data_IF_092872593014
#
_entry.id   IF_092872593014
#
_cell.length_a   1.000
_cell.length_b   1.000
_cell.length_c   1.000
_cell.angle_alpha   90.00
_cell.angle_beta   90.00
_cell.angle_gamma   90.00
#
_symmetry.space_group_name_H-M   'P 1'
#
loop_
_entity.id
_entity.type
_entity.pdbx_description
1 polymer ?
#
# COMPACT_ATOMS: atom_id res chain seq x y z
N UNK A 1 27.39 7.21 -8.28
CA UNK A 1 26.16 7.43 -7.66
C UNK A 1 25.30 7.05 -8.31
N UNK A 2 24.73 5.32 -8.43
CA UNK A 2 23.76 4.97 -9.62
C UNK A 2 22.21 5.85 -8.94
N UNK A 3 21.96 6.34 -9.96
CA UNK A 3 20.90 6.77 -9.56
C UNK A 3 19.79 6.44 -9.21
N UNK A 4 18.84 6.37 -8.36
CA UNK A 4 17.71 5.44 -8.00
C UNK A 4 16.50 5.55 -9.34
N UNK A 5 16.68 5.25 -10.05
CA UNK A 5 15.84 4.28 -11.25
C UNK A 5 14.70 4.33 -11.19
N UNK A 6 13.25 5.61 -11.11
CA UNK A 6 11.99 4.29 -10.93
C UNK A 6 11.64 3.27 -11.78
N UNK A 7 11.88 2.23 -11.62
CA UNK A 7 11.61 1.23 -12.39
C UNK A 7 10.36 1.14 -13.10
N UNK A 8 8.93 1.15 -12.28
CA UNK A 8 7.55 1.08 -12.84
C UNK A 8 6.91 2.36 -11.77
N UNK A 9 5.77 2.56 -12.70
CA UNK A 9 4.41 3.40 -11.76
C UNK A 9 3.12 2.62 -11.85
N UNK A 10 2.82 2.47 -11.08
CA UNK A 10 1.36 1.89 -11.29
C UNK A 10 0.55 2.71 -10.66
N UNK A 11 -1.02 3.51 -11.40
CA UNK A 11 -1.74 4.41 -10.85
C UNK A 11 -2.58 3.09 -10.45
N UNK A 12 -2.83 3.68 -9.12
CA UNK A 12 -3.42 2.74 -7.75
C UNK A 12 -4.80 3.67 -7.75
N UNK A 13 -5.46 4.54 -7.88
CA UNK A 13 -6.65 5.43 -7.88
C UNK A 13 -7.69 5.28 -8.90
N UNK A 14 -7.59 4.89 -9.76
CA UNK A 14 -8.96 4.13 -10.72
C UNK A 14 -9.75 2.75 -9.84
N UNK A 15 -9.45 2.51 -8.64
CA UNK A 15 -10.15 1.78 -7.99
C UNK A 15 -10.47 1.82 -6.96
N UNK A 16 -11.18 0.42 -6.40
CA UNK A 16 -11.47 0.89 -4.79
C UNK A 16 -10.14 0.31 -4.36
N UNK A 17 -9.55 -0.90 -4.63
CA UNK A 17 -8.44 -1.35 -4.49
C UNK A 17 -7.72 -2.19 -5.38
N UNK A 18 -6.50 -2.86 -4.92
CA UNK A 18 -6.01 -3.71 -5.16
C UNK A 18 -4.57 -4.14 -4.49
N UNK A 19 -4.83 -5.38 -5.63
CA UNK A 19 -4.26 -6.79 -4.62
C UNK A 19 -2.71 -6.90 -5.11
N UNK A 20 -1.98 -6.86 -4.16
CA UNK A 20 -0.47 -7.06 -4.66
C UNK A 20 -0.25 -8.76 -4.42
N UNK A 21 0.63 -9.34 -5.12
CA UNK A 21 0.90 -10.34 -4.93
C UNK A 21 2.00 -11.14 -6.07
N UNK A 22 2.17 -11.92 -5.67
CA UNK A 22 2.62 -13.09 -7.03
C UNK A 22 2.17 -14.19 -7.84
N UNK A 23 0.88 -14.19 -7.44
CA UNK A 23 0.34 -15.25 -8.69
C UNK A 23 -0.11 -14.55 -9.82
N UNK A 24 0.32 -15.22 -10.74
CA UNK A 24 -0.18 -14.99 -12.09
C UNK A 24 -1.24 -15.05 -12.68
N UNK A 25 -1.88 -16.07 -11.88
CA UNK A 25 -3.36 -16.93 -12.22
C UNK A 25 -4.22 -15.46 -11.90
N UNK A 26 -4.19 -14.29 -10.48
CA UNK A 26 -4.80 -13.49 -10.79
C UNK A 26 -4.64 -12.42 -11.61
N UNK A 27 -3.63 -11.92 -11.91
CA UNK A 27 -3.92 -11.07 -13.21
C UNK A 27 -5.03 -11.42 -14.14
N UNK A 28 -5.04 -12.41 -14.71
CA UNK A 28 -6.03 -12.80 -15.60
C UNK A 28 -7.04 -12.19 -15.35
N UNK A 29 -7.68 -12.81 -13.64
CA UNK A 29 -8.80 -12.57 -13.33
C UNK A 29 -9.08 -11.01 -13.02
N UNK A 30 -7.85 -10.25 -12.10
CA UNK A 30 -8.18 -9.22 -11.56
C UNK A 30 -7.98 -8.13 -12.81
N UNK A 31 -7.53 -8.40 -13.53
CA UNK A 31 -6.83 -7.32 -14.22
C UNK A 31 -5.93 -6.21 -13.77
N UNK A 32 -5.84 -5.07 -14.42
CA UNK A 32 -5.34 -3.92 -13.27
C UNK A 32 -5.73 -4.01 -11.77
N UNK A 33 -6.82 -4.34 -11.63
CA UNK A 33 -6.79 -4.35 -9.93
C UNK A 33 -5.70 -5.44 -9.21
N UNK A 34 -4.91 -6.19 -9.78
CA UNK A 34 -3.71 -6.75 -9.38
C UNK A 34 -2.25 -6.09 -9.86
N UNK A 35 -1.31 -6.18 -9.08
CA UNK A 35 -0.12 -5.77 -8.85
C UNK A 35 0.89 -6.84 -8.53
N UNK A 36 1.38 -7.53 -10.07
CA UNK A 36 2.36 -8.29 -10.05
C UNK A 36 3.83 -8.07 -9.21
N UNK A 37 3.78 -8.44 -7.89
CA UNK A 37 5.30 -8.68 -7.55
C UNK A 37 6.04 -9.99 -7.91
N UNK A 38 6.71 -10.52 -9.07
CA UNK A 38 7.64 -11.53 -9.45
C UNK A 38 8.59 -11.82 -8.24
N UNK A 39 8.57 -11.49 -6.83
CA UNK A 39 9.78 -12.36 -6.37
C UNK A 39 9.25 -13.28 -5.19
N UNK A 40 9.99 -14.22 -5.29
CA UNK A 40 9.77 -15.19 -4.64
C UNK A 40 9.38 -15.51 -3.55
N UNK A 41 9.85 -14.68 -2.33
CA UNK A 41 9.83 -14.45 -1.13
C UNK A 41 8.07 -13.74 -0.83
N UNK A 42 7.32 -13.28 -1.87
CA UNK A 42 6.01 -12.38 -1.94
C UNK A 42 5.01 -13.72 -2.14
N UNK A 43 3.99 -13.58 -1.16
CA UNK A 43 3.14 -14.44 -1.45
C UNK A 43 2.42 -14.55 -2.67
N UNK A 44 1.09 -15.73 -2.95
CA UNK A 44 0.56 -15.85 -4.33
C UNK A 44 -0.63 -14.16 -3.74
N UNK A 45 -1.42 -13.79 -3.00
CA UNK A 45 -1.77 -12.75 -2.32
C UNK A 45 -1.36 -12.17 -1.14
N UNK A 46 -0.84 -10.85 -1.03
CA UNK A 46 0.31 -10.56 -0.21
C UNK A 46 -0.44 -9.41 0.33
N UNK A 47 -0.53 -8.84 0.31
CA UNK A 47 -1.41 -7.05 0.86
C UNK A 47 -2.06 -6.77 -0.27
N UNK A 48 -3.27 -6.03 0.43
CA UNK A 48 -4.07 -4.80 -0.77
C UNK A 48 -3.82 -3.62 -0.11
N UNK A 49 -3.78 -2.77 -1.41
CA UNK A 49 -4.00 -1.37 -1.02
C UNK A 49 -5.52 -0.92 -1.46
N UNK A 50 -5.93 -0.85 -0.20
CA UNK A 50 -7.53 -0.29 0.06
C UNK A 50 -7.61 1.05 0.11
N UNK A 51 -8.45 2.06 -0.73
CA UNK A 51 -9.40 2.95 -0.52
C UNK A 51 -10.16 3.06 -0.09
N UNK A 52 -10.91 3.86 1.00
CA UNK A 52 -11.62 4.03 2.21
C UNK A 52 -12.21 5.30 2.25
N UNK A 53 -13.28 5.77 1.92
CA UNK A 53 -13.89 7.44 2.37
C UNK A 53 -14.14 7.32 4.22
N UNK A 54 -13.20 8.08 5.29
CA UNK A 54 -14.16 8.32 6.07
C UNK A 54 -15.08 9.44 7.03
N UNK A 55 -15.81 8.65 7.18
CA UNK A 55 -17.48 9.79 7.61
C UNK A 55 -17.48 10.43 8.43
N UNK A 56 -16.64 10.10 9.90
CA UNK A 56 -16.87 10.22 11.12
C UNK A 56 -16.45 9.18 12.16
N UNK A 57 -14.77 9.76 12.98
CA UNK A 57 -14.89 9.84 14.23
C UNK A 57 -15.01 7.79 15.48
N UNK A 58 -14.32 7.04 14.40
CA UNK A 58 -14.71 5.50 14.75
C UNK A 58 -13.32 4.34 14.21
N UNK A 59 -12.64 4.97 13.58
CA UNK A 59 -11.66 3.71 13.42
C UNK A 59 -10.53 4.13 14.01
N UNK A 60 -9.77 2.46 14.89
CA UNK A 60 -8.60 3.13 15.57
C UNK A 60 -7.66 2.84 14.34
N UNK A 61 -7.70 4.50 14.12
CA UNK A 61 -6.59 4.13 12.48
C UNK A 61 -5.11 3.88 13.23
N UNK A 62 -4.35 2.75 12.72
CA UNK A 62 -3.23 2.31 13.15
C UNK A 62 -2.01 3.28 12.63
N UNK A 63 -1.59 4.72 13.44
CA UNK A 63 -0.99 5.08 12.17
C UNK A 63 0.15 4.64 12.83
N UNK A 64 1.22 4.22 11.91
CA UNK A 64 2.48 3.80 12.48
C UNK A 64 3.46 5.08 12.86
N UNK A 65 3.10 6.16 12.40
CA UNK A 65 3.71 7.72 12.91
C UNK A 65 2.88 8.19 13.86
N UNK A 66 3.58 8.70 14.82
CA UNK A 66 3.05 9.64 16.31
C UNK A 66 1.86 10.41 15.50
N UNK A 67 0.73 10.93 16.22
CA UNK A 67 0.21 11.59 15.48
C UNK A 67 0.29 12.66 14.69
N UNK A 68 0.10 12.70 13.22
CA UNK A 68 -0.28 13.67 11.81
C UNK A 68 -0.93 14.10 12.50
N UNK A 69 -0.66 15.81 12.72
CA UNK A 69 -1.81 16.85 12.87
C UNK A 69 -2.89 16.88 11.48
N UNK A 70 -3.94 16.73 11.74
CA UNK A 70 -4.88 16.42 10.85
C UNK A 70 -4.45 17.65 9.42
N UNK A 71 -4.37 17.28 8.53
CA UNK A 71 -4.14 18.02 7.23
C UNK A 71 -5.09 18.31 6.87
N UNK A 72 -5.03 18.93 5.66
CA UNK A 72 -6.03 19.06 4.40
C UNK A 72 -6.22 17.73 4.40
N UNK A 73 -5.42 16.85 4.03
CA UNK A 73 -5.90 15.72 4.01
C UNK A 73 -6.74 14.64 5.24
N UNK A 74 -7.11 15.43 5.72
CA UNK A 74 -8.10 14.64 7.13
C UNK A 74 -9.54 15.17 6.48
N UNK A 75 -10.34 15.73 5.56
CA UNK A 75 -11.09 16.44 5.24
C UNK A 75 -11.92 14.83 5.32
N UNK A 76 -13.95 15.13 5.76
CA UNK A 76 -14.59 14.46 6.06
C UNK A 76 -14.63 13.97 5.00
N UNK A 77 -15.23 12.47 4.46
CA UNK A 77 -15.71 12.10 2.89
C UNK A 77 -14.55 11.86 1.88
N UNK A 78 -12.86 12.18 2.37
CA UNK A 78 -12.34 12.11 1.70
C UNK A 78 -11.77 10.80 1.46
N UNK A 79 -11.37 10.46 0.43
CA UNK A 79 -10.88 8.76 0.02
C UNK A 79 -9.80 8.63 0.77
N UNK A 80 -9.06 8.06 1.16
CA UNK A 80 -7.46 7.74 1.71
C UNK A 80 -7.50 5.70 1.75
N UNK A 81 -5.93 5.97 0.92
CA UNK A 81 -5.09 4.42 0.96
C UNK A 81 -5.08 3.80 2.16
N UNK A 82 -5.45 2.50 2.15
CA UNK A 82 -4.70 2.14 3.39
C UNK A 82 -4.36 0.71 3.16
N UNK A 83 -2.84 0.13 3.55
CA UNK A 83 -2.06 -0.99 3.64
C UNK A 83 -2.93 -1.98 4.65
N UNK A 84 -3.36 -3.53 3.88
CA UNK A 84 -2.95 -4.41 4.77
C UNK A 84 -2.62 -5.76 4.01
N UNK A 85 -1.87 -6.22 5.10
CA UNK A 85 -1.05 -7.40 4.57
C UNK A 85 -1.87 -8.95 4.69
N UNK A 86 -2.23 -9.64 4.08
CA UNK A 86 -2.87 -10.31 3.77
C UNK A 86 -2.56 -11.85 5.03
N UNK A 87 -2.26 -11.53 5.86
CA UNK A 87 -1.70 -12.58 6.80
C UNK A 87 0.00 -13.12 5.90
N UNK A 88 0.24 -12.45 4.91
CA UNK A 88 1.34 -13.05 3.84
C UNK A 88 2.45 -13.63 5.07
N UNK A 89 3.25 -14.74 4.15
CA UNK A 89 4.56 -16.24 5.02
C UNK A 89 5.85 -14.78 5.25
N UNK A 90 6.12 -13.62 4.54
CA UNK A 90 7.18 -13.02 5.28
C UNK A 90 6.86 -11.64 5.71
N UNK A 91 5.59 -11.61 5.54
CA UNK A 91 5.22 -10.56 6.28
C UNK A 91 5.35 -8.89 5.30
N UNK A 92 4.90 -7.88 5.12
CA UNK A 92 4.89 -6.37 4.76
C UNK A 92 5.50 -5.09 5.70
N UNK A 93 6.33 -4.81 5.58
CA UNK A 93 6.89 -3.49 5.86
C UNK A 93 6.27 -2.13 5.16
N UNK A 94 6.19 -1.13 6.02
CA UNK A 94 5.45 -0.06 6.09
C UNK A 94 6.55 1.26 6.52
N UNK A 95 7.36 2.41 5.87
CA UNK A 95 8.84 2.72 6.33
C UNK A 95 9.53 2.53 7.32
N UNK A 96 10.06 0.56 6.79
CA UNK A 96 11.19 0.25 7.02
C UNK A 96 10.34 -0.94 8.68
N UNK A 97 9.12 -0.47 9.36
CA UNK A 97 8.31 -0.91 10.32
C UNK A 97 7.63 -1.82 9.75
N UNK A 98 7.16 -3.53 10.15
CA UNK A 98 6.66 -4.78 10.08
C UNK A 98 5.31 -4.15 10.63
N UNK A 99 3.91 -4.45 9.42
CA UNK A 99 2.65 -4.13 9.61
C UNK A 99 2.27 -5.19 10.33
N UNK A 100 1.35 -5.37 11.42
CA UNK A 100 0.57 -6.42 11.80
C UNK A 100 -0.12 -7.04 10.55
N UNK A 101 -0.11 -8.21 10.24
CA UNK A 101 -1.25 -8.83 9.30
C UNK A 101 -2.70 -8.40 9.68
N UNK A 102 -3.76 -8.40 8.94
CA UNK A 102 -5.36 -7.86 8.80
C UNK A 102 -5.65 -6.80 9.59
N UNK A 103 -4.25 -5.75 9.52
CA UNK A 103 -4.84 -4.30 10.57
C UNK A 103 -4.97 -3.43 9.31
N UNK A 104 -5.75 -2.50 8.73
CA UNK A 104 -5.78 -1.50 8.48
C UNK A 104 -4.79 -0.48 8.81
N UNK A 105 -3.85 -0.12 8.08
CA UNK A 105 -2.34 0.99 7.94
C UNK A 105 -2.77 2.02 7.01
N UNK A 106 -2.96 3.25 7.55
CA UNK A 106 -3.40 4.48 6.87
C UNK A 106 -1.88 4.58 5.95
N UNK A 107 -2.42 5.08 4.63
CA UNK A 107 -1.09 5.36 3.72
C UNK A 107 -1.23 6.92 3.79
N UNK A 108 0.19 7.62 3.72
CA UNK A 108 0.40 8.74 3.39
C UNK A 108 1.60 9.00 1.66
N UNK A 109 1.46 10.45 1.36
CA UNK A 109 2.84 10.28 0.36
C UNK A 109 3.55 10.64 0.66
N UNK A 110 4.77 9.57 -0.07
CA UNK A 110 6.02 9.58 0.52
C UNK A 110 6.05 8.03 1.24
N UNK A 111 5.03 7.66 1.64
CA UNK A 111 5.56 5.99 2.40
C UNK A 111 6.00 5.13 1.62
N UNK A 112 6.74 4.44 1.99
CA UNK A 112 7.85 3.73 1.77
C UNK A 112 7.16 2.20 1.74
N UNK A 113 6.44 1.26 1.06
CA UNK A 113 6.54 0.12 1.00
C UNK A 113 7.13 -1.23 0.75
N UNK A 114 7.41 -1.89 1.50
CA UNK A 114 8.40 -3.21 1.04
C UNK A 114 7.16 -4.54 1.53
N UNK A 115 7.20 -5.86 0.54
CA UNK A 115 6.58 -7.16 0.58
C UNK A 115 7.92 -8.16 0.97
N UNK A 116 7.43 -8.88 1.99
CA UNK A 116 8.38 -9.81 1.95
C UNK A 116 9.88 -9.74 1.91
N UNK A 117 10.83 -9.87 1.05
CA UNK A 117 12.21 -9.88 0.87
C UNK A 117 12.73 -9.21 -0.19
N UNK A 118 11.15 -8.83 -1.17
CA UNK A 118 11.75 -8.12 -2.41
C UNK A 118 12.67 -6.70 -2.15
N UNK A 119 13.75 -6.57 -3.00
CA UNK A 119 14.85 -6.02 -3.01
C UNK A 119 14.36 -4.36 -3.40
N UNK A 120 13.33 -3.96 -3.87
CA UNK A 120 12.81 -3.21 -4.51
C UNK A 120 11.85 -2.33 -2.88
N UNK A 121 11.55 -1.03 -3.22
CA UNK A 121 10.83 -0.18 -2.65
C UNK A 121 9.91 -0.04 -3.50
N UNK A 122 8.52 0.44 -2.99
CA UNK A 122 6.99 1.14 -3.30
C UNK A 122 7.24 2.33 -2.68
N UNK A 123 7.31 3.29 -3.36
CA UNK A 123 6.81 4.52 -2.87
C UNK A 123 5.66 5.02 -3.24
N UNK A 124 4.18 5.49 -2.07
CA UNK A 124 3.04 5.78 -3.02
C UNK A 124 3.59 7.75 -3.03
N UNK A 125 3.04 8.03 -4.02
CA UNK A 125 3.40 9.13 -4.58
C UNK A 125 1.83 9.27 -5.10
N UNK A 126 1.21 10.85 -4.57
CA UNK A 126 0.39 11.61 -5.10
C UNK A 126 0.38 12.32 -6.23
N UNK A 127 -0.63 12.44 -7.29
CA UNK A 127 0.02 13.12 -8.58
C UNK A 127 0.37 14.57 -8.50
N UNK A 128 1.22 15.19 -8.59
CA UNK A 128 1.03 16.55 -8.46
C UNK A 128 2.13 16.41 -7.45
N UNK A 129 2.67 16.40 -6.84
CA UNK A 129 3.94 16.05 -5.42
C UNK A 129 5.40 16.53 -5.95
N UNK A 130 6.04 17.59 -5.85
CA UNK A 130 7.54 17.81 -5.54
C UNK A 130 7.94 17.16 -4.20
#
# INVERSE_FOLDING_TARGET
MEGDSVSRVYDVCQGTYYLLGRDPSLRELLGDQFIAIGEETVSGQHAVLQWRSHTESTDRITVLREALSPGEEDAPGASRPYLVDLSSTNGSLLNWSRVEPNVYYRLTSKDTLRFGHCRRDFVLMRDGGE
#
